data_IF_548213855240
#
_entry.id   IF_548213855240
#
_cell.length_a   1.000
_cell.length_b   1.000
_cell.length_c   1.000
_cell.angle_alpha   90.00
_cell.angle_beta   90.00
_cell.angle_gamma   90.00
#
_symmetry.space_group_name_H-M   'P 1'
#
loop_
_entity.id
_entity.type
_entity.pdbx_description
1 polymer ?
#
# COMPACT_ATOMS: atom_id res chain seq x y z
N UNK A 1 36.46 -0.97 -9.01
CA UNK A 1 35.23 0.17 -8.59
C UNK A 1 34.45 -0.24 -9.18
N UNK A 2 33.25 -1.24 -9.89
CA UNK A 2 32.49 -0.60 -10.90
C UNK A 2 31.11 0.00 -9.88
N UNK A 3 31.12 1.27 -10.98
CA UNK A 3 30.06 1.69 -10.48
C UNK A 3 29.22 1.10 -11.12
N UNK A 4 27.56 0.73 -10.14
CA UNK A 4 26.36 -0.02 -10.41
C UNK A 4 25.96 1.51 -10.71
N UNK A 5 25.30 1.51 -12.17
CA UNK A 5 24.33 2.41 -12.47
C UNK A 5 22.77 1.44 -11.85
N UNK A 6 22.47 2.69 -11.15
CA UNK A 6 20.95 2.39 -10.52
C UNK A 6 20.18 2.02 -11.99
N UNK A 7 19.46 0.52 -11.67
CA UNK A 7 18.75 0.18 -12.82
C UNK A 7 17.65 1.27 -12.97
N UNK A 8 17.43 1.26 -14.51
CA UNK A 8 16.74 2.66 -14.87
C UNK A 8 15.20 2.36 -14.51
N UNK A 9 15.20 1.23 -13.91
CA UNK A 9 13.52 0.50 -13.57
C UNK A 9 13.37 1.02 -11.93
N UNK A 10 14.16 1.35 -11.29
CA UNK A 10 13.58 1.76 -10.13
C UNK A 10 13.45 3.71 -9.96
N UNK A 11 12.71 3.98 -8.97
CA UNK A 11 12.09 5.32 -8.89
C UNK A 11 12.99 5.92 -7.99
N UNK A 12 12.41 7.37 -8.36
CA UNK A 12 13.43 8.09 -7.10
C UNK A 12 12.44 9.46 -6.54
N UNK A 13 13.37 10.27 -6.00
CA UNK A 13 13.25 11.64 -5.66
C UNK A 13 13.22 12.38 -6.33
N UNK A 14 12.39 13.27 -6.72
CA UNK A 14 12.66 14.32 -8.18
C UNK A 14 12.03 15.66 -7.74
N UNK A 15 12.31 16.23 -8.05
CA UNK A 15 11.84 17.97 -8.36
C UNK A 15 10.82 17.71 -9.48
N UNK A 16 9.98 19.38 -9.59
CA UNK A 16 8.79 20.00 -10.28
C UNK A 16 9.47 19.45 -11.75
N UNK A 17 10.64 20.40 -11.82
CA UNK A 17 11.18 19.98 -13.24
C UNK A 17 11.69 19.08 -13.95
N UNK A 18 12.75 17.96 -13.23
CA UNK A 18 12.93 17.14 -13.33
C UNK A 18 12.04 15.88 -13.86
N UNK A 19 10.62 16.19 -12.75
CA UNK A 19 9.71 15.12 -13.15
C UNK A 19 9.02 15.80 -14.57
N UNK A 20 8.70 16.67 -14.80
CA UNK A 20 8.12 17.43 -16.43
C UNK A 20 8.96 16.94 -17.56
N UNK A 21 9.97 16.73 -16.85
CA UNK A 21 10.86 16.59 -18.35
C UNK A 21 10.93 15.12 -18.86
N UNK A 22 10.60 14.17 -17.85
CA UNK A 22 10.21 12.93 -17.80
C UNK A 22 9.19 12.51 -18.75
N UNK A 23 8.01 13.24 -17.70
CA UNK A 23 6.59 12.94 -18.55
C UNK A 23 6.39 13.80 -20.20
N UNK A 24 7.10 14.47 -20.13
CA UNK A 24 7.49 15.19 -21.99
C UNK A 24 8.16 14.48 -22.90
N UNK A 25 9.17 13.80 -21.75
CA UNK A 25 9.77 12.26 -22.67
C UNK A 25 8.61 11.24 -23.10
N UNK A 26 7.32 11.09 -22.68
CA UNK A 26 6.70 10.20 -23.30
C UNK A 26 6.91 9.14 -22.16
N UNK A 27 7.70 9.03 -21.47
CA UNK A 27 7.50 7.56 -20.61
C UNK A 27 6.27 7.33 -19.71
N UNK A 28 6.49 6.01 -19.17
CA UNK A 28 4.90 5.79 -18.05
C UNK A 28 5.53 5.61 -17.35
N UNK A 29 4.36 6.44 -16.30
CA UNK A 29 4.94 6.86 -14.64
C UNK A 29 4.16 6.57 -13.65
N UNK A 30 4.58 5.81 -12.42
CA UNK A 30 3.54 5.79 -11.26
C UNK A 30 4.13 7.13 -9.96
N UNK A 31 3.33 8.04 -9.82
CA UNK A 31 3.91 9.35 -9.11
C UNK A 31 3.32 9.50 -8.03
N UNK A 32 3.86 9.78 -7.16
CA UNK A 32 3.33 10.05 -5.84
C UNK A 32 4.22 11.57 -4.91
N UNK A 33 3.25 12.53 -4.21
CA UNK A 33 3.48 13.75 -4.32
C UNK A 33 2.16 14.37 -3.30
N UNK A 34 2.71 15.20 -2.92
CA UNK A 34 1.87 16.25 -2.57
C UNK A 34 0.96 16.66 -3.47
N UNK A 35 -0.51 17.36 -2.83
CA UNK A 35 -1.51 17.61 -3.80
C UNK A 35 -0.67 18.56 -4.92
N UNK A 36 -0.43 19.93 -4.15
CA UNK A 36 0.21 21.19 -4.64
C UNK A 36 1.36 21.02 -5.65
N UNK A 37 2.42 19.96 -5.75
CA UNK A 37 3.32 20.03 -6.90
C UNK A 37 2.70 18.90 -7.56
N UNK A 38 1.22 17.40 -7.86
CA UNK A 38 0.98 17.10 -8.57
C UNK A 38 0.12 17.71 -9.61
N UNK A 39 -0.83 19.03 -8.78
CA UNK A 39 -1.56 20.00 -9.83
C UNK A 39 -0.36 20.98 -10.68
N UNK A 40 0.79 20.66 -10.66
CA UNK A 40 1.90 21.85 -11.58
C UNK A 40 2.40 20.29 -12.54
N UNK A 41 2.16 19.29 -12.69
CA UNK A 41 2.96 18.16 -13.62
C UNK A 41 1.69 18.74 -14.99
N UNK A 42 2.43 18.19 -15.97
CA UNK A 42 1.80 18.55 -17.11
C UNK A 42 1.30 17.16 -17.64
N UNK A 43 0.43 16.80 -18.72
CA UNK A 43 0.10 15.40 -19.16
C UNK A 43 1.10 14.79 -19.73
N UNK A 44 0.94 13.27 -19.61
CA UNK A 44 1.51 12.45 -19.84
C UNK A 44 0.85 11.22 -19.20
N UNK A 45 1.65 9.92 -19.89
CA UNK A 45 1.10 8.75 -19.36
C UNK A 45 1.74 8.38 -18.34
N UNK A 46 0.91 9.19 -17.01
CA UNK A 46 0.86 8.70 -16.12
C UNK A 46 -0.51 8.42 -14.77
N UNK A 47 -0.16 7.54 -13.46
CA UNK A 47 -1.30 7.60 -12.47
C UNK A 47 -0.22 8.09 -11.21
N UNK A 48 -1.60 8.50 -10.54
CA UNK A 48 -0.81 9.02 -9.18
C UNK A 48 -1.71 8.70 -8.05
N UNK A 49 -0.52 9.82 -6.53
CA UNK A 49 -1.29 10.18 -6.22
C UNK A 49 -0.84 10.68 -4.46
N UNK A 50 -1.75 10.88 -4.10
CA UNK A 50 -1.53 12.05 -3.08
C UNK A 50 -0.70 11.70 -1.92
N UNK A 51 0.79 11.54 -1.26
CA UNK A 51 1.46 11.34 -0.47
C UNK A 51 2.58 12.04 0.21
N UNK A 52 2.84 12.81 1.26
CA UNK A 52 3.75 13.45 1.32
C UNK A 52 5.22 12.29 1.86
N UNK A 53 4.95 11.43 2.10
CA UNK A 53 5.84 10.56 3.24
C UNK A 53 6.71 9.10 1.84
N UNK A 54 8.27 9.59 2.27
CA UNK A 54 9.02 8.49 1.16
C UNK A 54 9.68 7.55 1.94
N UNK A 55 10.11 6.70 1.42
CA UNK A 55 11.50 6.01 1.36
C UNK A 55 12.24 6.58 -0.17
N UNK A 56 13.45 7.42 0.32
CA UNK A 56 13.94 8.07 -0.91
C UNK A 56 15.08 7.74 -1.16
N UNK A 57 16.62 8.12 -1.43
CA UNK A 57 17.88 7.72 -2.10
C UNK A 57 18.46 8.23 -1.15
N UNK A 58 17.96 8.76 -0.35
CA UNK A 58 18.79 9.46 0.48
C UNK A 58 18.85 9.20 2.11
N UNK A 59 17.22 8.27 2.11
CA UNK A 59 16.66 7.84 3.68
C UNK A 59 15.13 8.06 3.67
N UNK A 60 14.48 7.32 4.87
CA UNK A 60 13.07 8.38 4.56
C UNK A 60 12.64 10.03 4.88
N UNK A 61 11.67 10.18 4.07
CA UNK A 61 12.11 11.54 4.11
C UNK A 61 10.25 11.81 4.03
N UNK A 62 9.84 12.98 4.96
CA UNK A 62 8.53 13.85 4.84
C UNK A 62 8.58 15.05 4.16
N UNK A 63 7.80 15.41 2.75
CA UNK A 63 7.78 16.30 2.29
C UNK A 63 6.67 16.95 0.92
N UNK A 64 6.38 17.91 0.99
CA UNK A 64 5.94 18.83 -0.02
C UNK A 64 6.29 19.76 -1.50
N UNK A 65 8.44 19.16 -1.10
CA UNK A 65 8.62 20.11 -2.35
C UNK A 65 9.24 18.63 -3.57
N UNK A 66 9.09 17.38 -3.28
CA UNK A 66 9.64 15.96 -3.76
C UNK A 66 8.25 15.73 -4.53
N UNK A 67 8.75 14.97 -5.12
CA UNK A 67 7.67 14.30 -6.29
C UNK A 67 8.58 12.64 -5.67
N UNK A 68 7.84 11.42 -5.78
CA UNK A 68 8.48 10.31 -6.16
C UNK A 68 8.10 9.59 -7.54
N UNK A 69 8.64 9.43 -8.62
CA UNK A 69 8.78 9.18 -9.75
C UNK A 69 9.17 7.68 -10.24
N UNK A 70 8.23 6.68 -10.07
CA UNK A 70 8.94 5.28 -10.91
C UNK A 70 8.36 5.01 -12.24
N UNK A 71 9.07 4.72 -13.15
CA UNK A 71 9.23 4.46 -14.39
C UNK A 71 8.45 3.00 -14.90
N UNK A 72 7.08 3.24 -15.52
CA UNK A 72 6.58 1.65 -15.51
C UNK A 72 7.14 1.20 -16.96
N UNK A 73 7.75 0.15 -16.41
CA UNK A 73 8.00 -1.07 -18.07
C UNK A 73 7.34 -1.05 -19.03
N UNK A 74 7.50 -0.75 -19.97
CA UNK A 74 5.98 -0.69 -21.48
C UNK A 74 7.09 -2.17 -22.04
N UNK A 75 6.30 -3.27 -22.17
CA UNK A 75 7.56 -4.35 -22.56
C UNK A 75 6.37 -4.94 -23.59
N UNK A 76 4.86 -5.30 -23.43
CA UNK A 76 4.10 -6.27 -24.02
C UNK A 76 2.98 -5.59 -24.88
N UNK A 77 3.07 -4.25 -24.74
CA UNK A 77 2.25 -3.02 -25.69
C UNK A 77 2.09 -2.27 -24.64
N UNK A 78 0.98 -1.01 -25.15
CA UNK A 78 0.82 0.27 -24.55
C UNK A 78 0.26 -0.34 -23.37
N UNK A 79 0.40 0.43 -22.03
CA UNK A 79 -0.81 0.41 -20.61
C UNK A 79 -1.99 0.95 -21.26
N UNK A 80 -3.34 0.75 -20.46
CA UNK A 80 -4.44 0.93 -20.83
C UNK A 80 -4.40 1.59 -19.02
N UNK A 81 -4.90 3.27 -19.03
CA UNK A 81 -5.01 3.63 -17.89
C UNK A 81 -6.77 3.95 -17.82
N UNK A 82 -7.22 3.81 -16.12
CA UNK A 82 -8.88 3.25 -16.16
C UNK A 82 -9.35 3.44 -14.88
N UNK A 83 -10.20 4.81 -14.33
CA UNK A 83 -10.93 4.81 -13.38
C UNK A 83 -11.57 3.43 -12.85
N UNK A 84 -11.65 3.12 -11.74
CA UNK A 84 -12.89 2.00 -11.40
C UNK A 84 -13.55 2.70 -10.26
N UNK A 85 -14.54 2.76 -10.44
CA UNK A 85 -16.00 3.28 -9.34
C UNK A 85 -16.63 2.13 -8.62
N UNK A 86 -16.91 2.40 -7.72
CA UNK A 86 -17.57 0.86 -6.52
C UNK A 86 -18.86 -0.19 -7.31
N UNK A 87 -18.78 0.51 -8.70
CA UNK A 87 -19.97 -0.91 -9.45
C UNK A 87 -18.98 -1.21 -10.07
N UNK A 88 -17.67 -0.99 -11.02
CA UNK A 88 -16.85 -1.60 -11.35
C UNK A 88 -15.86 -1.89 -11.35
N UNK A 89 -15.51 -1.53 -9.86
CA UNK A 89 -14.44 -2.09 -9.03
C UNK A 89 -13.81 -3.85 -9.29
N UNK A 90 -15.14 -4.92 -9.15
CA UNK A 90 -15.14 -6.21 -9.08
C UNK A 90 -14.25 -6.42 -10.05
N UNK A 91 -14.23 -5.97 -11.25
CA UNK A 91 -13.96 -6.57 -12.61
C UNK A 91 -12.02 -5.91 -12.44
N UNK A 92 -11.58 -5.27 -11.87
CA UNK A 92 -10.61 -4.95 -12.03
C UNK A 92 -9.49 -5.97 -12.29
N UNK A 93 -9.35 -7.09 -12.12
CA UNK A 93 -8.78 -7.86 -12.43
C UNK A 93 -9.29 -8.81 -13.84
N UNK A 94 -10.00 -8.94 -13.73
CA UNK A 94 -10.94 -9.40 -15.11
C UNK A 94 -10.32 -8.50 -16.41
N UNK A 95 -10.81 -7.06 -16.44
CA UNK A 95 -9.99 -5.77 -17.03
C UNK A 95 -9.06 -6.15 -17.39
N UNK A 96 -7.68 -6.32 -16.52
CA UNK A 96 -6.52 -6.44 -16.46
C UNK A 96 -5.90 -7.66 -17.82
N UNK A 97 -4.72 -7.66 -18.50
CA UNK A 97 -4.20 -8.26 -19.03
C UNK A 97 -3.75 -9.81 -18.87
N UNK A 98 -4.01 -11.11 -19.86
CA UNK A 98 -3.92 -12.25 -19.93
C UNK A 98 -2.42 -12.32 -18.70
N UNK A 99 -1.78 -11.49 -19.75
CA UNK A 99 -0.26 -11.55 -19.30
C UNK A 99 0.34 -10.28 -18.82
N UNK A 100 0.54 -9.83 -17.88
CA UNK A 100 1.08 -8.48 -17.32
C UNK A 100 1.02 -8.55 -16.05
N UNK A 101 0.73 -7.63 -15.30
CA UNK A 101 0.09 -6.72 -14.13
C UNK A 101 -0.65 -5.53 -14.27
N UNK A 102 -1.10 -5.42 -13.19
CA UNK A 102 -1.96 -3.82 -12.71
C UNK A 102 -1.07 -2.91 -11.98
N UNK A 103 -1.00 -1.90 -11.83
CA UNK A 103 -0.84 -0.59 -10.59
C UNK A 103 -1.98 -0.21 -10.29
N UNK A 104 -3.09 -0.20 -9.23
CA UNK A 104 -3.76 0.29 -8.58
C UNK A 104 -3.18 1.47 -7.17
N UNK A 105 -4.32 2.59 -7.68
CA UNK A 105 -4.30 3.66 -6.76
C UNK A 105 -5.60 3.84 -6.42
N UNK A 106 -5.96 3.73 -4.89
CA UNK A 106 -7.21 4.17 -4.09
C UNK A 106 -7.07 5.04 -3.17
N UNK A 107 -8.04 6.37 -3.32
CA UNK A 107 -7.97 7.01 -2.48
C UNK A 107 -8.13 6.72 -1.20
N UNK A 108 -7.87 6.92 0.20
CA UNK A 108 -7.76 6.54 1.56
C UNK A 108 -8.92 7.16 2.27
N UNK A 109 -9.66 6.11 2.57
CA UNK A 109 -10.80 6.73 3.32
C UNK A 109 -12.23 6.65 2.55
N UNK A 110 -11.88 6.76 1.12
CA UNK A 110 -13.53 6.52 0.18
C UNK A 110 -14.07 5.27 0.27
N UNK A 111 -15.09 5.21 -0.58
CA UNK A 111 -16.20 4.33 -0.71
C UNK A 111 -14.77 2.96 -1.59
N UNK A 112 -14.53 3.10 -2.47
CA UNK A 112 -14.11 1.92 -3.09
C UNK A 112 -12.64 1.74 -2.65
N UNK A 113 -12.15 2.17 -1.72
CA UNK A 113 -11.00 1.92 -0.52
C UNK A 113 -11.73 0.84 -0.09
N UNK A 114 -12.95 1.26 0.82
CA UNK A 114 -13.40 0.42 1.65
C UNK A 114 -14.11 -1.02 0.97
N UNK A 115 -15.12 -0.85 -0.20
CA UNK A 115 -15.12 -1.81 -0.92
C UNK A 115 -14.03 -2.85 -0.89
N UNK A 116 -13.35 -2.51 -1.72
CA UNK A 116 -11.83 -3.32 -1.79
C UNK A 116 -11.42 -3.85 -0.44
N UNK A 117 -10.95 -3.44 0.04
CA UNK A 117 -10.80 -4.06 1.64
C UNK A 117 -11.70 -4.97 2.00
N UNK A 118 -13.09 -4.95 1.53
CA UNK A 118 -13.88 -5.55 2.26
C UNK A 118 -14.03 -7.48 1.22
N UNK A 119 -13.99 -6.63 -0.25
CA UNK A 119 -14.52 -7.88 -0.68
C UNK A 119 -12.96 -8.30 -2.36
N UNK A 120 -12.17 -7.44 -1.88
CA UNK A 120 -11.13 -8.02 -3.08
C UNK A 120 -10.73 -9.61 -3.23
N UNK A 121 -10.45 -10.70 -2.02
CA UNK A 121 -10.61 -11.48 -2.03
C UNK A 121 -11.74 -12.46 -3.14
N UNK A 122 -12.78 -11.75 -3.16
CA UNK A 122 -13.69 -12.42 -4.40
C UNK A 122 -14.05 -12.10 -5.63
N UNK A 123 -13.00 -11.01 -6.02
CA UNK A 123 -13.04 -10.82 -7.02
C UNK A 123 -12.69 -11.97 -8.62
N UNK A 124 -13.12 -11.55 -9.18
CA UNK A 124 -13.07 -12.41 -10.62
C UNK A 124 -11.22 -12.39 -11.10
N UNK A 125 -10.83 -13.43 -11.30
CA UNK A 125 -9.45 -12.98 -11.31
C UNK A 125 -8.25 -12.65 -10.22
N UNK A 126 -8.39 -12.44 -9.31
CA UNK A 126 -7.84 -12.27 -8.32
C UNK A 126 -6.75 -12.22 -8.11
N UNK A 127 -6.79 -14.19 -7.98
CA UNK A 127 -5.31 -14.42 -7.50
C UNK A 127 -4.75 -15.02 -8.83
N UNK A 128 -5.24 -14.72 -9.66
CA UNK A 128 -4.23 -14.54 -10.95
C UNK A 128 -3.69 -13.76 -12.02
N UNK A 129 -4.51 -12.96 -11.92
CA UNK A 129 -3.68 -11.82 -12.53
C UNK A 129 -3.12 -10.95 -11.42
N UNK A 130 -2.21 -10.40 -11.60
CA UNK A 130 -1.33 -9.59 -10.83
C UNK A 130 -2.10 -8.62 -10.38
N UNK A 131 -2.07 -7.86 -9.11
CA UNK A 131 -2.15 -6.67 -9.27
C UNK A 131 -2.02 -6.09 -8.21
N UNK A 132 -1.19 -4.88 -7.91
CA UNK A 132 -0.01 -4.36 -6.95
C UNK A 132 -0.49 -3.44 -6.53
N UNK A 133 -0.33 -2.36 -5.70
CA UNK A 133 -0.84 -0.64 -5.40
C UNK A 133 -0.62 -0.33 -4.22
N UNK A 134 -0.89 0.80 -4.27
CA UNK A 134 -1.20 1.40 -2.65
C UNK A 134 -2.29 2.38 -2.68
N UNK A 135 -2.51 2.98 -1.28
CA UNK A 135 -3.86 3.66 -0.74
C UNK A 135 -2.83 5.20 -0.73
N UNK A 136 -3.76 6.30 -0.79
CA UNK A 136 -2.84 7.38 -1.36
C UNK A 136 -3.64 8.16 -0.25
N UNK A 137 -2.47 9.09 0.53
CA UNK A 137 -2.58 9.53 1.91
C UNK A 137 -2.85 11.20 1.71
N UNK A 138 -2.42 11.99 2.52
CA UNK A 138 -2.27 13.16 3.16
C UNK A 138 -1.15 12.86 4.00
N UNK A 139 -0.57 14.29 4.58
CA UNK A 139 0.14 14.55 5.67
C UNK A 139 -1.07 13.92 6.52
N UNK A 140 -0.36 13.43 8.48
CA UNK A 140 -1.28 13.39 9.23
C UNK A 140 -1.60 14.23 10.08
N UNK A 141 -1.12 15.94 9.73
CA UNK A 141 -1.27 17.03 10.51
C UNK A 141 -2.71 17.46 9.68
N UNK A 142 -3.13 17.05 8.36
CA UNK A 142 -4.04 17.80 7.48
C UNK A 142 -5.36 16.44 7.66
N UNK A 143 -5.46 16.09 8.38
CA UNK A 143 -6.93 13.96 8.57
C UNK A 143 -7.48 15.36 8.95
N UNK A 144 -8.83 14.98 8.53
CA UNK A 144 -10.26 15.67 8.47
C UNK A 144 -9.78 17.82 7.94
N UNK A 145 -9.03 17.45 7.54
CA UNK A 145 -8.89 18.83 6.39
C UNK A 145 -8.70 18.90 4.99
N UNK A 146 -8.21 17.59 4.78
CA UNK A 146 -7.82 17.75 2.78
C UNK A 146 -8.42 15.91 3.02
N UNK A 147 -8.38 15.71 1.96
CA UNK A 147 -8.81 14.38 1.17
C UNK A 147 -7.64 13.64 0.35
N UNK A 148 -7.37 12.66 0.61
CA UNK A 148 -6.40 11.81 -0.67
C UNK A 148 -7.11 11.68 -1.59
N UNK A 149 -6.38 12.05 -2.68
CA UNK A 149 -6.74 11.66 -4.21
C UNK A 149 -5.87 10.75 -4.99
N UNK A 150 -6.49 10.62 -6.35
CA UNK A 150 -5.40 9.96 -6.94
C UNK A 150 -5.47 10.98 -8.38
N UNK A 151 -4.32 10.53 -9.09
CA UNK A 151 -4.91 11.22 -10.62
C UNK A 151 -4.27 11.01 -11.71
N UNK A 152 -4.62 11.00 -12.55
CA UNK A 152 -5.04 10.57 -13.90
C UNK A 152 -4.12 11.50 -14.87
N UNK A 153 -3.02 11.23 -14.85
CA UNK A 153 -2.10 12.51 -16.29
C UNK A 153 -2.15 12.35 -17.40
N UNK A 154 -3.26 11.57 -18.16
CA UNK A 154 -3.43 11.58 -19.20
C UNK A 154 -4.65 12.81 -19.48
N UNK A 155 -5.60 12.62 -18.55
CA UNK A 155 -6.31 13.94 -18.15
C UNK A 155 -6.52 14.85 -17.60
N UNK A 156 -5.36 14.83 -16.61
CA UNK A 156 -4.80 15.54 -15.38
C UNK A 156 -6.24 15.76 -14.41
N UNK A 157 -7.57 14.37 -14.66
CA UNK A 157 -8.74 14.95 -13.44
C UNK A 157 -7.92 13.65 -12.11
N UNK A 158 -8.23 14.81 -11.14
CA UNK A 158 -8.07 14.48 -9.37
C UNK A 158 -9.51 13.88 -9.10
N UNK A 159 -9.32 12.76 -8.62
CA UNK A 159 -10.44 12.03 -7.89
C UNK A 159 -10.40 11.52 -6.42
N UNK A 160 -11.29 11.57 -5.28
CA UNK A 160 -11.00 10.76 -4.60
C UNK A 160 -12.03 9.74 -4.25
N UNK A 161 -13.20 9.59 -4.79
CA UNK A 161 -14.09 8.63 -5.13
C UNK A 161 -14.03 7.09 -5.81
N UNK A 162 -12.85 7.05 -6.70
CA UNK A 162 -12.64 5.99 -7.59
C UNK A 162 -11.03 5.56 -7.44
N UNK A 163 -11.11 4.24 -8.08
CA UNK A 163 -9.71 3.68 -7.69
C UNK A 163 -9.29 4.65 -9.55
N UNK A 164 -7.94 4.27 -9.60
CA UNK A 164 -7.24 4.69 -10.87
C UNK A 164 -6.21 3.36 -11.12
N UNK A 165 -6.23 2.80 -12.07
CA UNK A 165 -5.64 1.57 -12.75
C UNK A 165 -5.08 1.74 -13.74
N UNK A 166 -3.38 1.52 -14.23
CA UNK A 166 -2.66 0.97 -15.14
C UNK A 166 -2.31 -0.56 -15.31
N UNK A 167 -3.41 -0.82 -16.55
CA UNK A 167 -2.87 -2.08 -16.75
C UNK A 167 -1.67 -2.42 -17.76
N UNK A 168 -0.93 -3.20 -17.32
CA UNK A 168 0.30 -3.27 -18.00
C UNK A 168 0.96 -4.74 -18.55
N UNK A 169 0.64 -4.92 -20.03
CA UNK A 169 1.06 -5.85 -20.22
C UNK A 169 2.08 -6.47 -20.79
N UNK A 170 2.55 -7.28 -20.80
CA UNK A 170 3.84 -8.16 -20.90
C UNK A 170 3.83 -9.19 -21.94
N UNK A 171 4.96 -9.45 -22.74
CA UNK A 171 4.91 -10.27 -23.49
C UNK A 171 5.27 -11.71 -22.94
N UNK A 172 5.03 -12.55 -23.75
CA UNK A 172 4.82 -14.31 -23.25
C UNK A 172 5.88 -14.87 -22.44
N UNK A 173 7.53 -13.92 -23.05
CA UNK A 173 8.29 -14.22 -22.14
C UNK A 173 8.87 -13.50 -20.81
N UNK A 174 7.75 -13.16 -20.30
CA UNK A 174 8.31 -12.26 -19.21
C UNK A 174 6.77 -12.44 -18.09
N UNK A 175 7.26 -12.64 -16.87
CA UNK A 175 6.14 -12.77 -16.21
C UNK A 175 6.12 -11.51 -14.81
N UNK A 176 5.33 -11.18 -14.30
CA UNK A 176 5.04 -10.53 -12.86
C UNK A 176 4.82 -11.38 -11.93
N UNK A 177 6.15 -10.93 -10.86
CA UNK A 177 6.27 -11.58 -9.53
C UNK A 177 5.84 -10.35 -8.49
N UNK A 178 4.69 -10.91 -7.23
CA UNK A 178 4.82 -9.44 -6.50
C UNK A 178 4.70 -10.48 -5.06
N UNK A 179 5.83 -9.66 -4.30
CA UNK A 179 6.28 -9.94 -2.87
C UNK A 179 5.83 -9.24 -1.97
N UNK A 180 5.79 -9.77 -0.60
CA UNK A 180 4.90 -9.03 0.43
C UNK A 180 6.31 -9.18 1.33
N UNK A 181 6.72 -8.24 2.36
CA UNK A 181 7.63 -8.57 3.07
C UNK A 181 6.68 -7.82 4.34
N UNK A 182 6.24 -8.93 5.13
CA UNK A 182 5.50 -8.67 6.77
C UNK A 182 6.60 -9.32 7.62
N UNK A 183 7.05 -8.14 8.45
CA UNK A 183 7.49 -8.85 9.78
C UNK A 183 7.01 -9.13 10.85
N UNK A 184 5.69 -9.32 10.84
CA UNK A 184 4.50 -9.55 11.94
C UNK A 184 4.36 -10.93 11.94
N UNK A 185 4.70 -11.19 12.87
CA UNK A 185 3.92 -12.98 13.38
C UNK A 185 2.73 -12.21 14.75
N UNK A 186 2.00 -13.49 14.26
CA UNK A 186 1.27 -13.83 16.00
C UNK A 186 2.09 -14.11 16.77
N UNK A 187 2.08 -12.82 17.94
CA UNK A 187 2.29 -13.30 19.21
C UNK A 187 1.66 -14.36 19.93
N UNK A 188 2.28 -14.62 21.45
CA UNK A 188 1.30 -15.84 22.18
C UNK A 188 0.43 -15.32 22.95
N UNK A 189 -0.79 -14.11 22.48
CA UNK A 189 -1.27 -13.34 22.96
C UNK A 189 -2.62 -14.30 23.14
N UNK A 190 -3.82 -13.55 23.65
CA UNK A 190 -4.95 -14.20 23.66
C UNK A 190 -5.53 -14.02 22.15
N UNK A 191 -6.78 -15.20 21.49
CA UNK A 191 -6.79 -15.26 21.02
C UNK A 191 -8.53 -14.39 20.44
N UNK A 192 -8.62 -13.49 19.43
CA UNK A 192 -10.09 -12.90 19.23
C UNK A 192 -10.19 -13.02 17.89
N UNK A 193 -11.20 -13.09 18.21
CA UNK A 193 -12.53 -13.26 17.21
C UNK A 193 -13.67 -12.15 17.01
N UNK A 194 -14.04 -11.79 15.85
CA UNK A 194 -15.07 -10.46 15.92
C UNK A 194 -16.41 -11.18 14.80
N UNK A 195 -17.63 -10.96 15.70
CA UNK A 195 -18.97 -11.88 15.29
C UNK A 195 -18.83 -10.93 13.80
N UNK A 196 -18.47 -10.11 13.23
CA UNK A 196 -19.38 -9.33 12.32
C UNK A 196 -17.85 -8.42 11.01
N UNK A 197 -17.39 -8.81 9.98
CA UNK A 197 -16.76 -8.20 9.38
C UNK A 197 -16.97 -6.26 9.52
N UNK A 198 -15.74 -5.72 9.45
CA UNK A 198 -15.82 -4.73 9.66
C UNK A 198 -14.80 -3.40 9.93
N UNK A 199 -14.60 -2.47 9.64
CA UNK A 199 -13.50 -1.42 10.27
C UNK A 199 -13.55 -0.96 11.49
N UNK A 200 -14.73 -1.42 12.39
CA UNK A 200 -14.70 -0.99 14.03
C UNK A 200 -15.37 -2.33 14.26
N UNK A 201 -15.19 -2.43 15.30
CA UNK A 201 -15.47 -3.14 16.48
C UNK A 201 -15.32 -2.64 18.01
N UNK A 202 -16.85 -3.11 18.62
CA UNK A 202 -16.87 -3.49 20.03
C UNK A 202 -17.07 -4.62 20.75
N UNK A 203 -17.56 -5.59 20.36
CA UNK A 203 -17.86 -6.69 20.65
C UNK A 203 -16.95 -7.72 19.95
N UNK A 204 -16.60 -8.87 20.77
CA UNK A 204 -15.46 -9.81 20.00
C UNK A 204 -15.42 -10.88 21.10
N UNK A 205 -15.00 -12.31 20.49
CA UNK A 205 -14.74 -13.03 21.41
C UNK A 205 -13.28 -13.28 22.30
N UNK A 206 -12.85 -13.26 23.60
CA UNK A 206 -11.32 -13.10 23.91
C UNK A 206 -11.35 -14.71 24.54
N UNK A 207 -10.66 -15.45 23.50
CA UNK A 207 -10.38 -16.83 23.98
C UNK A 207 -11.86 -17.77 24.07
N UNK A 208 -12.44 -17.50 23.37
CA UNK A 208 -14.19 -17.84 23.32
C UNK A 208 -14.65 -17.29 24.26
N UNK A 209 -14.69 -16.31 24.76
CA UNK A 209 -15.12 -15.76 25.91
C UNK A 209 -15.89 -14.39 25.42
N UNK A 210 -17.21 -14.23 25.68
CA UNK A 210 -17.77 -12.30 24.85
C UNK A 210 -16.66 -11.40 25.93
N UNK A 211 -16.48 -10.36 25.29
CA UNK A 211 -15.79 -9.37 26.04
C UNK A 211 -15.92 -7.86 24.91
N UNK A 212 -15.72 -6.80 25.55
CA UNK A 212 -15.85 -5.47 24.77
C UNK A 212 -14.07 -5.60 24.36
N UNK A 213 -13.90 -4.98 22.96
CA UNK A 213 -12.73 -5.21 22.92
C UNK A 213 -11.58 -3.79 23.12
N UNK A 214 -12.49 -2.90 23.04
CA UNK A 214 -11.67 -1.57 23.91
C UNK A 214 -11.36 -1.53 25.18
N UNK A 215 -12.21 -2.29 25.78
CA UNK A 215 -11.70 -2.26 27.14
C UNK A 215 -10.83 -3.40 27.63
N UNK A 216 -10.89 -4.65 26.61
CA UNK A 216 -9.72 -5.53 26.91
C UNK A 216 -8.20 -4.89 26.12
N UNK A 217 -8.12 -4.19 24.90
CA UNK A 217 -7.07 -3.43 24.63
C UNK A 217 -6.64 -2.39 25.94
N UNK A 218 -7.23 -1.15 26.68
CA UNK A 218 -6.83 -0.58 27.20
C UNK A 218 -6.35 -1.39 28.92
N UNK A 219 -7.56 -2.20 29.41
CA UNK A 219 -7.53 -3.34 30.86
C UNK A 219 -5.96 -3.42 30.52
N UNK A 220 -5.78 -4.39 29.62
CA UNK A 220 -4.41 -5.00 29.49
C UNK A 220 -2.91 -4.24 28.95
N UNK A 221 -3.17 -2.67 28.22
CA UNK A 221 -2.36 -1.76 28.50
C UNK A 221 -1.68 -2.68 26.81
N UNK A 222 -2.29 -2.48 25.85
CA UNK A 222 -1.55 -3.43 24.85
C UNK A 222 -1.04 -2.25 23.91
N UNK A 223 0.36 -2.56 23.42
CA UNK A 223 0.82 -1.45 22.48
C UNK A 223 0.01 -1.64 20.73
N UNK A 224 -0.64 -0.66 20.94
CA UNK A 224 -1.60 -0.40 19.91
C UNK A 224 -0.62 -0.35 18.51
N UNK A 225 0.48 0.31 18.90
CA UNK A 225 1.59 -0.22 17.52
C UNK A 225 2.00 -1.61 17.07
N UNK A 226 0.93 -2.57 17.60
CA UNK A 226 1.66 -3.74 17.00
C UNK A 226 -0.02 -4.07 16.06
N UNK A 227 0.05 -4.61 14.93
CA UNK A 227 -1.74 -4.88 14.57
C UNK A 227 -1.78 -6.27 15.15
N UNK A 228 -3.00 -6.41 14.63
CA UNK A 228 -3.28 -7.64 14.92
C UNK A 228 -3.59 -8.00 13.80
N UNK A 229 -2.44 -9.77 13.77
CA UNK A 229 -2.39 -10.85 12.66
C UNK A 229 -3.23 -12.11 12.80
N UNK A 230 -3.46 -12.44 11.55
CA UNK A 230 -4.76 -13.33 11.55
C UNK A 230 -4.06 -14.25 9.95
N UNK A 231 -4.23 -15.99 9.92
CA UNK A 231 -3.42 -16.64 9.37
C UNK A 231 -5.20 -16.63 8.20
N UNK A 232 -4.35 -15.98 6.77
CA UNK A 232 -5.84 -16.37 5.68
C UNK A 232 -4.95 -17.32 4.73
N UNK A 233 -5.20 -18.84 5.09
CA UNK A 233 -5.16 -19.66 4.23
C UNK A 233 -3.28 -20.13 4.31
N UNK A 234 -3.09 -19.56 4.55
CA UNK A 234 -1.50 -19.88 4.71
C UNK A 234 -0.34 -18.01 4.52
N UNK A 235 -1.25 -17.19 4.84
CA UNK A 235 -0.71 -15.49 4.54
C UNK A 235 -1.17 -15.07 5.74
N UNK A 236 -0.18 -14.42 6.38
CA UNK A 236 -0.25 -14.12 7.96
C UNK A 236 -0.26 -11.90 7.44
N UNK A 237 -2.02 -11.92 7.34
CA UNK A 237 -2.59 -10.63 7.59
C UNK A 237 -2.86 -9.74 8.61
N UNK A 238 -2.24 -8.38 8.47
CA UNK A 238 -2.05 -7.40 9.47
C UNK A 238 -3.40 -6.76 9.44
N UNK A 239 -3.94 -6.16 10.51
CA UNK A 239 -5.21 -5.03 11.08
C UNK A 239 -4.59 -4.51 11.63
N UNK A 240 -4.22 -3.18 11.27
CA UNK A 240 -3.54 -2.02 11.80
C UNK A 240 -4.60 -1.53 13.13
N UNK A 241 -4.38 -1.38 14.26
CA UNK A 241 -5.44 -0.07 15.11
C UNK A 241 -4.77 0.91 14.32
N UNK A 242 -6.20 1.79 14.42
CA UNK A 242 -6.47 3.31 13.84
C UNK A 242 -6.77 4.08 15.41
N UNK A 243 -7.86 3.59 15.84
CA UNK A 243 -8.21 4.79 17.31
C UNK A 243 -8.91 3.29 18.30
N UNK A 244 -8.89 3.80 19.58
CA UNK A 244 -9.17 2.79 20.86
C UNK A 244 -10.05 3.98 21.13
N UNK A 245 -11.61 4.00 21.49
CA UNK A 245 -12.50 4.76 22.41
C UNK A 245 -12.55 3.72 23.32
N UNK A 246 -12.48 3.86 24.70
CA UNK A 246 -12.69 3.13 25.98
C UNK A 246 -13.66 3.61 26.25
N UNK A 247 -14.28 4.65 26.11
CA UNK A 247 -15.44 5.16 26.84
C UNK A 247 -16.47 4.64 26.05
N UNK A 248 -16.52 4.91 24.60
CA UNK A 248 -17.59 4.03 23.83
C UNK A 248 -17.71 2.66 23.86
N UNK A 249 -16.45 2.14 23.96
CA UNK A 249 -16.51 0.28 24.40
C UNK A 249 -16.00 -0.23 22.36
N UNK A 250 -15.25 0.64 21.68
CA UNK A 250 -15.26 1.19 20.19
C UNK A 250 -14.11 0.96 20.04
N UNK A 251 -13.00 0.26 18.77
CA UNK A 251 -11.97 0.18 18.50
C UNK A 251 -11.81 0.26 16.69
N UNK A 252 -11.03 0.96 15.73
CA UNK A 252 -11.61 1.66 14.74
C UNK A 252 -10.11 1.09 14.22
N UNK A 253 -9.98 0.50 13.28
CA UNK A 253 -8.81 -0.11 11.86
C UNK A 253 -8.77 0.39 11.00
N UNK A 254 -7.59 0.41 10.21
CA UNK A 254 -7.47 0.93 9.22
C UNK A 254 -7.57 -0.24 7.82
N UNK A 255 -8.08 -1.67 7.98
CA UNK A 255 -8.29 -2.50 7.27
C UNK A 255 -9.41 -3.39 7.88
N UNK A 256 -9.90 -3.75 7.79
CA UNK A 256 -11.58 -4.41 7.98
C UNK A 256 -10.91 -5.71 8.88
N UNK A 257 -11.56 -6.10 9.84
CA UNK A 257 -11.76 -7.31 10.66
C UNK A 257 -12.44 -7.85 9.67
N UNK A 258 -12.69 -9.30 9.84
CA UNK A 258 -13.51 -10.39 9.15
C UNK A 258 -13.82 -11.42 10.75
N UNK A 259 -15.01 -12.08 10.08
CA UNK A 259 -15.94 -12.97 11.17
C UNK A 259 -15.86 -13.82 11.68
N UNK A 260 -14.84 -14.75 10.37
CA UNK A 260 -14.51 -16.55 10.73
C UNK A 260 -12.82 -16.21 10.84
N UNK A 261 -12.55 -15.23 11.08
CA UNK A 261 -11.28 -15.39 11.49
C UNK A 261 -10.44 -14.89 13.02
N UNK A 262 -9.46 -16.00 13.09
CA UNK A 262 -8.96 -15.82 14.61
C UNK A 262 -7.36 -14.95 14.20
N UNK A 263 -8.00 -13.88 15.03
CA UNK A 263 -6.87 -12.58 15.39
C UNK A 263 -5.73 -12.94 16.77
N UNK A 264 -4.66 -12.50 16.80
CA UNK A 264 -4.21 -12.25 17.71
C UNK A 264 -3.38 -10.76 18.10
N UNK A 265 -2.83 -10.23 18.99
CA UNK A 265 -1.86 -9.48 18.46
C UNK A 265 -0.71 -9.79 18.49
N UNK A 266 0.34 -8.87 17.38
CA UNK A 266 1.81 -9.39 16.84
C UNK A 266 2.62 -9.27 17.89
N UNK A 267 3.64 -10.83 17.25
CA UNK A 267 5.05 -10.22 18.52
C UNK A 267 5.74 -8.78 18.38
N UNK A 268 6.43 -8.48 19.14
CA UNK A 268 7.40 -7.51 19.60
C UNK A 268 8.07 -7.84 18.01
N UNK A 269 8.42 -6.56 17.11
CA UNK A 269 9.91 -6.86 16.35
C UNK A 269 10.77 -5.40 17.16
N UNK A 270 11.69 -6.35 17.82
CA UNK A 270 12.58 -5.33 18.49
C UNK A 270 13.48 -3.96 17.84
N UNK A 271 13.73 -4.34 16.46
CA UNK A 271 14.99 -3.88 15.68
C UNK A 271 14.18 -3.99 14.35
N UNK A 272 13.09 -3.00 13.87
CA UNK A 272 12.76 -2.97 12.43
C UNK A 272 13.42 -2.76 11.63
N UNK A 273 14.61 -2.32 11.84
CA UNK A 273 15.33 -1.93 10.63
C UNK A 273 16.03 -2.77 10.14
N UNK A 274 16.96 -3.56 11.17
CA UNK A 274 17.53 -4.53 11.27
C UNK A 274 16.82 -6.09 10.74
N UNK A 275 15.40 -6.14 11.30
CA UNK A 275 14.66 -7.31 10.61
C UNK A 275 14.06 -7.36 9.61
N UNK A 276 13.79 -5.92 9.44
CA UNK A 276 13.45 -5.39 7.36
C UNK A 276 14.86 -5.67 6.99
N UNK A 277 15.80 -5.38 6.67
CA UNK A 277 17.79 -5.71 6.45
C UNK A 277 17.49 -7.17 6.40
N UNK A 278 17.04 -8.14 7.16
CA UNK A 278 17.53 -9.12 7.40
C UNK A 278 16.28 -9.78 6.29
N UNK A 279 15.00 -9.69 5.74
CA UNK A 279 13.78 -10.11 5.20
C UNK A 279 14.00 -9.54 3.55
N UNK A 280 15.01 -8.49 3.47
CA UNK A 280 15.01 -8.20 2.43
C UNK A 280 15.45 -9.54 1.28
N UNK A 281 15.57 -9.82 0.32
CA UNK A 281 16.39 -10.56 -0.50
C UNK A 281 17.82 -10.16 -0.72
N UNK A 282 18.74 -11.12 -1.07
CA UNK A 282 19.90 -11.03 -1.02
C UNK A 282 20.24 -10.13 -2.62
N UNK A 283 19.50 -10.66 -3.79
CA UNK A 283 19.60 -9.96 -4.43
C UNK A 283 17.93 -10.23 -5.03
N UNK A 284 17.48 -8.95 -5.71
CA UNK A 284 16.16 -8.25 -5.91
C UNK A 284 16.68 -8.48 -8.01
N UNK A 285 15.75 -9.11 -8.48
CA UNK A 285 15.91 -8.38 -9.91
C UNK A 285 15.30 -6.85 -10.06
N UNK A 286 15.03 -6.14 -11.01
CA UNK A 286 14.73 -4.81 -11.39
C UNK A 286 13.47 -4.63 -10.96
N UNK A 287 13.10 -4.02 -9.76
CA UNK A 287 12.30 -3.49 -8.89
C UNK A 287 11.02 -3.00 -9.87
N UNK A 288 9.91 -2.55 -10.32
CA UNK A 288 8.76 -2.17 -11.40
C UNK A 288 8.16 -1.34 -10.50
N UNK A 289 8.02 -1.91 -9.11
CA UNK A 289 7.18 -1.25 -8.31
C UNK A 289 7.63 -1.54 -6.88
N UNK A 290 7.36 -0.32 -6.17
CA UNK A 290 7.55 -1.08 -5.03
C UNK A 290 7.12 0.67 -3.75
N UNK A 291 6.12 0.04 -2.53
CA UNK A 291 5.38 1.00 -1.53
C UNK A 291 5.91 0.58 -0.45
N UNK A 292 5.16 0.65 1.00
CA UNK A 292 5.36 0.49 2.30
C UNK A 292 4.95 1.12 3.10
N UNK A 293 4.11 0.82 4.20
CA UNK A 293 3.00 1.19 5.17
C UNK A 293 3.94 2.86 5.38
N UNK A 294 2.96 3.86 5.86
CA UNK A 294 3.07 4.49 6.37
C UNK A 294 3.30 4.50 8.16
N UNK A 295 2.55 3.56 8.06
CA UNK A 295 2.56 2.86 9.81
C UNK A 295 4.07 2.14 10.24
N UNK A 296 4.79 1.73 9.00
CA UNK A 296 5.82 1.37 9.66
C UNK A 296 6.70 2.25 9.53
N UNK A 297 7.08 3.68 8.76
CA UNK A 297 7.57 4.74 8.59
C UNK A 297 7.47 5.29 10.34
N UNK A 298 6.09 5.49 10.29
CA UNK A 298 5.75 6.32 11.88
C UNK A 298 6.26 5.12 12.82
N UNK A 299 6.35 3.89 12.92
CA UNK A 299 6.06 3.53 13.95
C UNK A 299 7.68 2.88 14.63
N UNK A 300 8.58 2.63 13.10
CA UNK A 300 9.94 2.61 12.91
C UNK A 300 10.90 3.70 13.19
N UNK A 301 10.02 5.02 13.14
CA UNK A 301 10.71 6.26 13.11
C UNK A 301 11.91 6.45 11.98
N UNK A 302 11.37 5.91 10.43
CA UNK A 302 12.27 5.88 9.68
C UNK A 302 12.68 7.30 8.55
N UNK A 303 12.11 8.12 9.64
CA UNK A 303 12.83 9.68 8.87
C UNK A 303 14.24 9.72 9.15
N UNK A 304 14.88 10.00 8.16
CA UNK A 304 16.50 10.47 7.71
C UNK A 304 17.30 8.51 7.98
N UNK A 305 16.41 7.76 8.39
CA UNK A 305 16.89 6.14 7.69
C UNK A 305 17.23 5.75 7.12
N UNK A 306 17.90 5.14 6.50
CA UNK A 306 18.25 4.35 4.79
C UNK A 306 17.78 2.90 4.71
N UNK A 307 16.80 2.56 3.85
CA UNK A 307 16.27 1.17 4.00
C UNK A 307 17.01 1.09 2.17
N UNK A 308 17.75 0.52 2.35
CA UNK A 308 18.62 0.19 0.75
C UNK A 308 18.14 -0.39 -0.12
N UNK A 309 17.63 -0.42 -1.63
CA UNK A 309 16.84 -1.19 -2.96
C UNK A 309 15.58 -1.01 -2.51
N UNK A 310 15.06 -0.69 -1.74
CA UNK A 310 13.53 -0.80 -1.57
C UNK A 310 12.88 1.02 -1.30
N UNK A 311 12.56 1.45 -2.32
CA UNK A 311 12.17 3.44 -2.85
C UNK A 311 10.90 3.23 -3.07
N UNK A 312 10.01 4.27 -2.73
CA UNK A 312 8.81 4.25 -2.81
C UNK A 312 8.29 5.24 -1.72
N UNK A 313 6.75 5.88 -1.50
CA UNK A 313 5.81 6.28 -1.05
C UNK A 313 5.56 5.04 0.27
N UNK A 314 5.44 5.75 0.87
CA UNK A 314 5.12 5.49 2.57
C UNK A 314 3.60 5.61 2.11
N UNK A 315 2.53 5.02 2.05
CA UNK A 315 1.26 4.79 1.89
C UNK A 315 0.10 4.92 3.06
N UNK A 316 -1.04 4.69 3.06
CA UNK A 316 -2.06 4.17 3.90
C UNK A 316 -2.31 2.86 3.78
N UNK A 317 -2.01 2.03 3.20
CA UNK A 317 -1.98 1.14 2.97
C UNK A 317 -1.66 0.61 1.55
N UNK A 318 -1.08 -0.73 1.60
CA UNK A 318 -0.67 -1.43 0.21
C UNK A 318 -1.83 -2.47 -0.16
N UNK A 319 -1.24 -3.04 -1.64
CA UNK A 319 -2.03 -3.68 -1.97
C UNK A 319 -1.05 -4.71 -3.42
N UNK A 320 -1.32 -5.71 -2.79
CA UNK A 320 -0.84 -6.91 -3.10
C UNK A 320 -1.99 -8.18 -3.38
N UNK A 321 -2.97 -8.03 -4.33
CA UNK A 321 -3.99 -8.95 -4.51
C UNK A 321 -5.00 -8.08 -3.62
N UNK A 322 -5.07 -8.19 -2.32
CA UNK A 322 -5.71 -7.65 -1.61
C UNK A 322 -5.11 -6.56 -0.62
N UNK A 323 -6.13 -5.48 0.35
CA UNK A 323 -5.24 -4.58 1.26
C UNK A 323 -4.44 -5.04 2.35
N UNK A 324 -3.13 -4.66 2.63
CA UNK A 324 -2.74 -4.86 3.05
C UNK A 324 -1.90 -3.64 3.85
N UNK A 325 -1.72 -3.75 5.16
CA UNK A 325 -1.42 -2.60 6.25
C UNK A 325 0.48 -3.27 6.97
N UNK A 326 0.96 -2.86 7.35
CA UNK A 326 2.41 -2.62 8.29
C UNK A 326 3.12 -3.62 7.06
N UNK A 327 3.11 -3.72 5.99
CA UNK A 327 3.73 -4.44 5.15
C UNK A 327 4.70 -3.44 4.18
N UNK A 328 5.86 -3.94 3.89
CA UNK A 328 6.20 -3.77 2.22
C UNK A 328 6.12 -4.47 1.16
N UNK A 329 5.31 -3.88 -0.29
CA UNK A 329 5.21 -4.56 -1.47
C UNK A 329 5.93 -4.06 -2.36
N UNK A 330 6.28 -5.14 -3.13
CA UNK A 330 7.39 -4.73 -4.65
C UNK A 330 6.96 -6.04 -5.44
N UNK A 331 7.38 -5.12 -6.83
CA UNK A 331 6.96 -5.81 -8.37
C UNK A 331 8.41 -6.48 -8.89
N UNK A 332 8.76 -6.94 -9.09
CA UNK A 332 10.07 -7.66 -10.28
C UNK A 332 9.22 -8.35 -11.74
N UNK A 333 10.19 -8.04 -12.85
CA UNK A 333 9.81 -9.04 -14.25
C UNK A 333 10.42 -9.76 -13.95
N UNK A 334 10.41 -10.84 -14.49
CA UNK A 334 10.93 -11.98 -14.47
C UNK A 334 11.31 -12.37 -16.12
N UNK A 335 11.53 -13.26 -16.19
CA UNK A 335 11.90 -14.36 -17.71
C UNK A 335 13.07 -13.61 -18.41
#
# INVERSE_FOLDING_TARGET
MTTQHPSALSGRMMGLSEATALIRAGGHYSIAGDEALLRQLPRGHWIGGTIPYFMGQDGGVTTRDQLYVAAVPVLGGAPEIRFYDPISLERVCADGPDNGFSIIVMPAFSAVHSLFARNAPGYEDMYIKPLVGWISGIHLADLGRASPLVVNGETLEFDGERALVMHVPLPETKYAQIDIINLFTQGEGDRIRFPAKGFSASDCLINDQPGNFAQYVASRAIDTKLPLVADYSGAMINVSIKAVDAAKGTVDFYAPVFDDIEYRFAAPVPDYVSAFHASLPAQTGPIGFSCNCVLNYLYSELEGKRVPAMLGPMTFGEVAYQLLNQTLVYLTIEG
#
